data_IF_872668717016
#
_entry.id   IF_872668717016
#
_cell.length_a   1.000
_cell.length_b   1.000
_cell.length_c   1.000
_cell.angle_alpha   90.00
_cell.angle_beta   90.00
_cell.angle_gamma   90.00
#
_symmetry.space_group_name_H-M   'P 1'
#
loop_
_entity.id
_entity.type
_entity.pdbx_description
1 polymer ?
#
# COMPACT_ATOMS: atom_id res chain seq x y z
N UNK A 1 -14.50 -38.16 2.10
CA UNK A 1 -14.70 -37.29 1.40
C UNK A 1 -13.98 -35.39 1.53
N UNK A 2 -12.98 -35.37 1.92
CA UNK A 2 -12.56 -34.06 2.12
C UNK A 2 -12.73 -33.30 0.99
N UNK A 3 -13.94 -31.88 1.01
CA UNK A 3 -13.99 -31.16 -0.01
C UNK A 3 -13.22 -30.65 -0.91
N UNK A 4 -13.14 -30.19 -2.10
CA UNK A 4 -12.22 -29.55 -2.25
C UNK A 4 -11.61 -28.33 -1.84
N UNK A 5 -10.20 -28.03 -2.07
CA UNK A 5 -10.40 -26.89 -1.22
C UNK A 5 -10.66 -25.59 -2.44
N UNK A 6 -11.72 -25.12 -1.79
CA UNK A 6 -11.69 -23.65 -2.87
C UNK A 6 -11.43 -22.76 -3.17
N UNK A 7 -10.78 -23.09 -4.18
CA UNK A 7 -10.14 -21.69 -5.24
C UNK A 7 -10.36 -20.67 -4.77
N UNK A 8 -9.88 -20.13 -4.05
CA UNK A 8 -9.72 -18.32 -3.62
C UNK A 8 -10.09 -17.51 -4.70
N UNK A 9 -10.80 -16.99 -4.46
CA UNK A 9 -11.29 -15.97 -5.63
C UNK A 9 -10.09 -15.33 -5.81
N UNK A 10 -9.25 -14.57 -7.43
CA UNK A 10 -8.37 -13.93 -7.40
C UNK A 10 -8.46 -12.60 -6.97
N UNK A 11 -9.47 -12.24 -6.89
CA UNK A 11 -10.30 -10.53 -6.38
C UNK A 11 -9.97 -11.00 -4.80
N UNK A 12 -9.95 -11.59 -4.47
CA UNK A 12 -9.48 -12.11 -2.48
C UNK A 12 -7.93 -12.14 -2.11
N UNK A 13 -7.25 -12.58 -3.31
CA UNK A 13 -5.93 -12.96 -3.17
C UNK A 13 -5.42 -11.33 -3.34
N UNK A 14 -5.77 -11.15 -4.60
CA UNK A 14 -5.29 -9.01 -4.97
C UNK A 14 -5.55 -8.41 -3.52
N UNK A 15 -6.77 -8.83 -2.89
CA UNK A 15 -7.12 -7.54 -1.89
C UNK A 15 -6.38 -7.82 -0.52
N UNK A 16 -6.09 -9.15 -0.59
CA UNK A 16 -5.11 -9.60 0.66
C UNK A 16 -4.08 -8.78 0.78
N UNK A 17 -3.17 -9.05 -0.64
CA UNK A 17 -1.84 -8.15 -1.05
C UNK A 17 -1.65 -6.85 -0.79
N UNK A 18 -3.12 -6.52 -1.11
CA UNK A 18 -3.54 -5.03 -1.12
C UNK A 18 -3.59 -4.42 0.38
N UNK A 19 -4.42 -5.10 1.57
CA UNK A 19 -4.20 -4.75 2.56
C UNK A 19 -2.76 -5.21 2.99
N UNK A 20 -2.30 -5.90 3.32
CA UNK A 20 -0.92 -6.43 3.71
C UNK A 20 0.21 -5.34 3.38
N UNK A 21 0.11 -4.43 1.85
CA UNK A 21 1.17 -3.49 1.37
C UNK A 21 0.84 -2.09 2.34
N UNK A 22 -0.68 -2.00 2.74
CA UNK A 22 -0.80 -1.00 3.06
C UNK A 22 -0.60 -0.68 4.88
N UNK A 23 -1.02 -2.12 5.36
CA UNK A 23 -0.81 -2.40 6.92
C UNK A 23 0.84 -2.52 6.99
N UNK A 24 1.68 -2.72 6.30
CA UNK A 24 3.07 -2.38 5.76
C UNK A 24 3.73 -1.13 6.27
N UNK A 25 2.71 -0.62 5.64
CA UNK A 25 3.37 0.70 5.20
C UNK A 25 3.33 1.48 6.35
N UNK A 26 2.00 1.71 6.77
CA UNK A 26 1.07 1.84 7.69
C UNK A 26 2.12 1.90 9.35
N UNK A 27 2.18 0.06 9.59
CA UNK A 27 3.31 -0.58 10.52
C UNK A 27 5.13 0.50 10.56
N UNK A 28 5.51 0.70 9.16
CA UNK A 28 6.73 1.48 8.96
C UNK A 28 6.58 2.45 9.04
N UNK A 29 5.54 3.48 8.95
CA UNK A 29 5.65 5.00 9.45
C UNK A 29 5.36 5.39 10.90
N UNK A 30 4.62 3.78 11.49
CA UNK A 30 4.57 3.96 13.01
C UNK A 30 6.29 3.83 13.39
N UNK A 31 6.77 2.85 12.96
CA UNK A 31 8.17 2.59 13.82
C UNK A 31 8.96 3.58 13.48
N UNK A 32 9.28 4.54 12.50
CA UNK A 32 9.99 5.15 12.10
C UNK A 32 9.47 6.65 12.64
N UNK A 33 8.17 6.92 13.42
CA UNK A 33 8.12 7.82 14.09
C UNK A 33 8.30 7.96 15.66
N UNK A 34 8.34 6.31 16.12
CA UNK A 34 8.58 6.26 17.45
C UNK A 34 10.49 6.32 17.51
N UNK A 35 11.35 5.50 16.57
CA UNK A 35 12.23 5.67 16.28
C UNK A 35 12.82 7.53 16.77
N UNK A 36 11.82 8.21 15.94
CA UNK A 36 12.47 9.99 15.96
C UNK A 36 12.07 10.34 17.59
N UNK A 37 11.25 9.68 18.14
CA UNK A 37 11.14 10.62 19.57
C UNK A 37 12.20 9.39 20.32
N UNK A 38 12.78 8.71 20.29
CA UNK A 38 13.04 7.87 20.83
C UNK A 38 14.64 8.92 20.58
N UNK A 39 15.19 8.88 19.41
CA UNK A 39 16.62 9.46 19.17
C UNK A 39 16.54 10.98 19.85
N UNK A 40 14.75 11.83 19.81
CA UNK A 40 14.66 12.84 20.62
C UNK A 40 15.43 12.86 22.05
N UNK A 41 14.31 11.72 22.77
CA UNK A 41 15.05 11.41 24.15
C UNK A 41 16.08 10.73 24.82
N UNK A 42 16.97 10.03 23.88
CA UNK A 42 18.05 9.98 24.13
C UNK A 42 19.10 10.80 24.18
N UNK A 43 19.07 11.89 22.92
CA UNK A 43 19.53 13.40 22.94
C UNK A 43 19.57 14.16 23.95
N UNK A 44 18.20 14.23 24.70
CA UNK A 44 18.75 14.74 26.00
C UNK A 44 18.85 14.22 27.20
N UNK A 45 18.33 12.86 27.10
CA UNK A 45 19.07 12.26 28.60
C UNK A 45 20.26 12.18 28.15
N UNK A 46 21.11 11.70 27.54
CA UNK A 46 22.71 11.68 27.52
C UNK A 46 23.36 13.06 27.53
N UNK A 47 22.43 13.99 27.24
CA UNK A 47 23.94 15.19 27.12
C UNK A 47 22.71 15.96 28.83
N UNK A 48 22.32 15.39 29.34
CA UNK A 48 21.78 15.58 30.70
C UNK A 48 22.77 14.76 31.61
N UNK A 49 23.16 13.67 31.30
CA UNK A 49 24.15 12.77 32.03
C UNK A 49 25.53 13.34 31.77
N UNK A 50 25.71 13.35 30.80
CA UNK A 50 27.59 13.82 30.34
C UNK A 50 27.77 15.18 31.35
N UNK A 51 26.84 15.97 31.33
CA UNK A 51 26.49 17.18 32.27
C UNK A 51 26.75 16.99 33.73
N UNK A 52 26.16 15.95 33.94
CA UNK A 52 26.16 15.66 35.50
C UNK A 52 27.59 14.79 35.85
N UNK A 53 27.97 14.24 34.91
CA UNK A 53 29.12 13.63 35.44
C UNK A 53 30.66 14.36 35.74
N UNK A 54 30.32 15.21 34.48
CA UNK A 54 31.51 16.47 34.24
C UNK A 54 31.50 17.47 35.60
N UNK A 55 30.10 17.63 36.27
CA UNK A 55 29.84 18.55 37.52
C UNK A 55 30.79 17.91 38.65
N UNK A 56 29.99 16.18 38.78
CA UNK A 56 30.80 15.64 39.75
C UNK A 56 32.07 15.82 40.03
N UNK A 57 32.85 15.11 38.80
CA UNK A 57 34.21 14.94 38.60
C UNK A 57 35.06 16.58 38.90
N UNK A 58 34.30 17.58 38.46
CA UNK A 58 35.10 18.88 38.88
C UNK A 58 34.73 18.95 40.75
N UNK A 59 33.93 18.54 41.47
CA UNK A 59 33.37 18.66 42.18
C UNK A 59 34.48 17.64 43.68
N UNK A 60 34.37 16.24 43.10
CA UNK A 60 35.39 15.60 43.75
C UNK A 60 36.67 15.71 43.53
N UNK A 61 37.13 16.88 42.60
CA UNK A 61 38.55 16.96 42.07
C UNK A 61 39.34 18.25 43.05
N UNK A 62 38.39 19.30 43.22
CA UNK A 62 37.76 20.03 44.77
C UNK A 62 38.35 19.48 45.79
N UNK A 63 37.69 18.56 46.35
CA UNK A 63 37.61 17.83 47.82
C UNK A 63 39.26 17.04 48.04
N UNK A 64 39.74 16.90 46.92
CA UNK A 64 41.41 16.44 46.88
C UNK A 64 42.35 17.38 46.26
N UNK A 65 42.08 18.54 46.48
CA UNK A 65 42.68 19.28 46.48
C UNK A 65 42.65 20.58 47.16
N UNK A 66 41.83 20.30 48.14
CA UNK A 66 41.58 21.07 49.28
C UNK A 66 42.10 20.75 50.73
N UNK A 67 42.56 19.41 50.08
CA UNK A 67 43.42 18.39 51.24
C UNK A 67 44.91 18.22 51.18
N UNK A 68 45.17 19.13 49.94
CA UNK A 68 46.65 19.67 49.88
C UNK A 68 47.28 20.61 49.70
N UNK A 69 46.47 21.55 50.29
CA UNK A 69 46.69 23.25 49.76
C UNK A 69 45.87 24.51 50.72
N UNK A 70 46.73 24.42 52.21
CA UNK A 70 46.36 25.45 52.97
C UNK A 70 46.95 26.57 53.03
N UNK A 71 47.92 26.75 52.79
CA UNK A 71 48.92 28.39 52.31
C UNK A 71 48.48 29.12 51.45
N UNK A 72 47.74 29.25 50.36
CA UNK A 72 47.62 30.34 48.90
C UNK A 72 46.20 30.28 48.89
N UNK A 73 45.20 30.19 49.75
CA UNK A 73 43.84 30.76 49.75
C UNK A 73 42.70 30.96 48.34
N UNK A 74 43.72 32.34 48.22
CA UNK A 74 43.20 33.31 47.25
C UNK A 74 43.37 33.22 45.70
N UNK A 75 44.50 32.68 45.74
CA UNK A 75 44.63 32.18 44.34
C UNK A 75 44.16 30.83 44.07
N UNK A 76 44.12 30.08 44.39
CA UNK A 76 43.97 28.77 44.19
C UNK A 76 42.29 28.55 44.81
N UNK A 77 41.36 29.62 44.77
CA UNK A 77 40.27 30.13 44.99
C UNK A 77 39.74 30.28 43.57
N UNK A 78 40.45 31.72 43.30
CA UNK A 78 40.57 31.96 41.72
C UNK A 78 40.12 31.18 40.55
N UNK A 79 41.64 30.45 40.93
CA UNK A 79 41.17 29.45 39.64
C UNK A 79 40.67 28.66 39.93
N UNK A 80 40.18 28.14 40.66
CA UNK A 80 38.86 26.95 41.06
C UNK A 80 37.22 27.80 40.34
N UNK A 81 37.16 28.88 40.81
CA UNK A 81 35.99 29.77 40.32
C UNK A 81 36.07 29.71 38.78
N UNK A 82 37.29 29.97 38.23
CA UNK A 82 37.77 30.11 36.83
C UNK A 82 37.11 28.77 35.89
N UNK A 83 37.57 27.46 36.78
CA UNK A 83 37.57 26.05 36.02
C UNK A 83 36.15 25.70 36.46
N UNK A 84 35.68 26.24 37.87
CA UNK A 84 33.49 25.64 37.29
C UNK A 84 33.13 26.71 36.38
N UNK A 85 33.42 28.54 36.48
CA UNK A 85 32.39 28.63 35.48
C UNK A 85 32.66 28.49 33.67
N UNK A 86 34.45 27.81 33.52
CA UNK A 86 34.24 27.04 32.53
C UNK A 86 33.48 25.90 32.34
N UNK A 87 33.46 25.42 32.71
CA UNK A 87 32.39 24.08 33.15
C UNK A 87 31.05 24.27 32.96
N UNK A 88 30.19 25.47 33.60
CA UNK A 88 28.98 25.68 33.57
C UNK A 88 28.99 26.78 31.97
N UNK A 89 29.62 27.33 31.53
CA UNK A 89 30.13 27.79 29.80
C UNK A 89 29.68 26.11 28.97
N UNK A 90 30.48 25.64 29.53
CA UNK A 90 30.88 23.72 28.77
C UNK A 90 29.12 23.24 28.79
N UNK A 91 28.61 23.23 29.71
CA UNK A 91 27.48 21.87 30.38
C UNK A 91 26.37 23.56 29.59
N UNK A 92 26.23 24.43 29.56
CA UNK A 92 25.73 25.47 28.88
C UNK A 92 25.45 25.18 27.24
N UNK A 93 26.80 25.41 26.52
CA UNK A 93 26.90 25.25 24.97
C UNK A 93 26.03 24.11 24.90
N UNK A 94 26.87 22.69 25.68
CA UNK A 94 25.71 21.57 25.19
C UNK A 94 24.52 21.42 25.12
N UNK A 95 24.28 21.91 26.55
CA UNK A 95 22.38 22.13 26.80
C UNK A 95 21.58 22.28 25.28
N UNK A 96 22.24 23.94 24.52
CA UNK A 96 22.10 24.21 24.01
C UNK A 96 22.16 23.53 22.31
N UNK A 97 22.98 23.00 22.34
CA UNK A 97 23.40 22.08 21.05
C UNK A 97 22.35 21.04 21.30
N UNK A 98 21.94 20.22 22.24
CA UNK A 98 21.58 18.86 22.19
C UNK A 98 19.72 19.35 21.90
N UNK A 99 19.24 21.18 22.70
CA UNK A 99 17.92 21.21 22.62
C UNK A 99 18.05 21.62 20.95
N UNK A 100 18.85 22.26 20.46
CA UNK A 100 18.82 22.20 18.63
C UNK A 100 18.94 20.77 18.23
N UNK A 101 19.34 20.13 18.28
CA UNK A 101 18.69 18.89 17.72
C UNK A 101 17.97 18.12 18.17
N UNK A 102 16.86 18.15 18.95
CA UNK A 102 15.78 18.26 19.78
C UNK A 102 14.74 18.96 18.88
N UNK A 103 14.77 20.16 18.71
CA UNK A 103 14.10 21.38 17.50
C UNK A 103 14.54 20.84 16.21
N UNK A 104 15.34 20.16 15.79
CA UNK A 104 15.19 19.63 14.26
C UNK A 104 14.96 18.19 14.02
N UNK A 105 15.37 17.25 14.72
CA UNK A 105 14.37 15.89 15.29
C UNK A 105 12.74 16.25 15.32
N UNK A 106 12.43 17.60 16.23
CA UNK A 106 10.73 17.74 16.11
C UNK A 106 10.50 17.80 14.92
N UNK A 107 11.14 18.79 14.06
CA UNK A 107 10.31 19.32 12.89
C UNK A 107 10.24 18.67 11.98
N UNK A 108 11.84 17.39 11.78
CA UNK A 108 11.94 16.28 10.74
C UNK A 108 9.99 15.46 11.25
N UNK A 109 10.13 14.79 12.34
CA UNK A 109 8.84 14.61 12.67
C UNK A 109 7.99 14.91 12.32
N UNK A 110 7.54 16.42 12.80
CA UNK A 110 6.20 17.13 12.12
C UNK A 110 6.07 17.43 10.88
N UNK A 111 6.88 17.03 9.91
CA UNK A 111 7.12 17.35 8.99
C UNK A 111 6.97 15.74 7.96
N UNK A 112 7.11 15.00 8.80
CA UNK A 112 6.78 13.30 8.47
C UNK A 112 5.43 12.76 8.37
N UNK A 113 4.93 13.49 9.52
CA UNK A 113 3.46 13.57 10.14
C UNK A 113 2.62 14.04 9.04
N UNK A 114 3.13 15.56 8.54
CA UNK A 114 1.93 16.26 8.03
C UNK A 114 2.02 16.59 6.85
N UNK A 115 2.71 15.44 6.00
CA UNK A 115 2.82 15.95 4.18
C UNK A 115 3.31 14.46 3.57
N UNK A 116 4.12 13.77 4.09
CA UNK A 116 5.10 12.41 3.07
C UNK A 116 3.71 11.54 2.97
N UNK A 117 3.56 11.07 4.42
CA UNK A 117 2.97 9.54 4.14
C UNK A 117 1.46 9.50 3.97
N UNK A 118 0.87 10.41 4.83
CA UNK A 118 -0.84 10.61 4.61
C UNK A 118 -1.05 10.80 3.25
N UNK A 119 -0.39 11.60 2.26
CA UNK A 119 -0.62 11.78 0.62
C UNK A 119 0.21 10.80 -0.15
N UNK A 120 0.94 9.59 0.45
CA UNK A 120 1.46 8.56 0.10
C UNK A 120 0.90 7.58 0.18
N UNK A 121 0.26 7.40 1.46
CA UNK A 121 -1.00 6.30 2.11
C UNK A 121 -2.15 6.36 0.91
N UNK A 122 -2.88 7.74 1.09
CA UNK A 122 -4.22 7.87 0.37
C UNK A 122 -3.99 8.01 -1.26
N UNK A 123 -2.59 7.75 -1.83
CA UNK A 123 -2.51 7.56 -3.49
C UNK A 123 -2.49 6.33 -3.73
N UNK A 124 -1.56 5.31 -2.56
CA UNK A 124 -1.65 3.77 -2.79
C UNK A 124 -3.02 3.33 -2.18
N UNK A 125 -4.05 3.86 -1.80
CA UNK A 125 -5.04 3.11 -1.34
C UNK A 125 -5.89 3.66 -3.17
N UNK A 126 -6.11 4.84 -3.47
CA UNK A 126 -6.71 5.23 -4.26
C UNK A 126 -6.46 4.42 -5.58
N UNK A 127 -4.88 4.31 -6.62
CA UNK A 127 -4.57 3.18 -7.44
C UNK A 127 -4.95 1.83 -6.80
N UNK A 128 -4.50 1.53 -5.90
CA UNK A 128 -5.40 -0.50 -5.29
C UNK A 128 -6.97 -0.44 -5.63
N UNK A 129 -7.53 0.79 -5.09
CA UNK A 129 -9.11 1.04 -5.47
C UNK A 129 -9.71 0.90 -6.57
N UNK A 130 -8.76 1.48 -7.74
CA UNK A 130 -8.74 1.59 -9.20
C UNK A 130 -8.31 -0.08 -10.28
N UNK A 131 -7.53 -0.54 -9.26
CA UNK A 131 -6.98 -1.66 -9.73
C UNK A 131 -8.29 -3.07 -9.50
N UNK A 132 -9.04 -2.63 -8.04
CA UNK A 132 -9.69 -3.60 -7.31
C UNK A 132 -11.19 -3.14 -8.13
N UNK A 133 -12.09 -2.08 -8.36
CA UNK A 133 -12.95 -1.55 -9.33
C UNK A 133 -12.55 -2.48 -10.61
N UNK A 134 -11.43 -2.18 -11.46
CA UNK A 134 -11.20 -3.13 -12.76
C UNK A 134 -11.38 -4.58 -12.75
N UNK A 135 -11.03 -4.95 -11.35
CA UNK A 135 -11.09 -6.66 -10.87
C UNK A 135 -12.97 -6.99 -11.19
N UNK A 136 -13.44 -6.32 -10.54
CA UNK A 136 -14.83 -6.54 -10.00
C UNK A 136 -15.28 -5.98 -11.26
N UNK A 137 -15.45 -5.16 -12.14
CA UNK A 137 -15.99 -5.34 -13.86
C UNK A 137 -15.95 -6.63 -14.30
N UNK A 138 -14.52 -6.62 -14.68
CA UNK A 138 -14.24 -8.14 -15.25
C UNK A 138 -15.09 -9.38 -14.47
N UNK A 139 -15.41 -9.49 -13.35
CA UNK A 139 -15.70 -10.72 -12.62
C UNK A 139 -17.61 -10.38 -13.30
N UNK A 140 -18.41 -9.04 -13.19
CA UNK A 140 -19.63 -9.09 -14.03
C UNK A 140 -19.49 -9.54 -15.22
N UNK A 141 -18.20 -9.16 -15.73
CA UNK A 141 -19.02 -9.58 -17.52
C UNK A 141 -18.27 -10.59 -17.83
N UNK A 142 -17.56 -11.51 -17.00
CA UNK A 142 -17.29 -13.06 -16.52
C UNK A 142 -18.15 -13.50 -16.34
N UNK A 143 -19.47 -13.75 -15.34
CA UNK A 143 -20.51 -13.99 -14.97
C UNK A 143 -21.37 -13.85 -15.65
N UNK A 144 -21.62 -13.25 -16.92
CA UNK A 144 -22.58 -12.64 -18.04
C UNK A 144 -21.97 -13.69 -19.25
N UNK A 145 -20.62 -13.60 -19.77
CA UNK A 145 -20.00 -14.72 -20.38
C UNK A 145 -20.20 -15.65 -20.32
N UNK A 146 -20.14 -16.25 -18.82
CA UNK A 146 -20.39 -17.88 -18.53
C UNK A 146 -21.88 -18.06 -18.53
N UNK A 147 -23.12 -17.37 -18.73
CA UNK A 147 -24.37 -17.15 -18.47
C UNK A 147 -24.76 -17.31 -20.06
N UNK A 148 -24.31 -16.47 -20.72
CA UNK A 148 -24.77 -16.32 -23.01
C UNK A 148 -24.23 -17.35 -22.93
N UNK A 149 -22.89 -18.74 -22.79
CA UNK A 149 -22.23 -19.36 -23.24
C UNK A 149 -23.04 -20.86 -22.92
N UNK A 150 -23.46 -20.78 -21.49
CA UNK A 150 -24.98 -22.15 -21.25
C UNK A 150 -26.12 -21.69 -21.97
N UNK A 151 -26.85 -20.44 -22.41
CA UNK A 151 -27.74 -20.31 -23.65
C UNK A 151 -27.72 -20.85 -24.51
N UNK A 152 -26.45 -20.41 -24.87
CA UNK A 152 -26.40 -20.76 -26.45
C UNK A 152 -25.84 -21.82 -26.80
N UNK A 153 -25.30 -22.87 -25.99
CA UNK A 153 -25.22 -24.78 -25.65
C UNK A 153 -26.25 -24.64 -26.01
N UNK A 154 -27.39 -24.65 -25.31
CA UNK A 154 -29.06 -25.51 -25.54
C UNK A 154 -29.65 -24.73 -26.55
N UNK A 155 -28.99 -23.71 -26.61
CA UNK A 155 -29.98 -23.23 -28.09
C UNK A 155 -29.11 -23.91 -29.70
N UNK A 156 -27.91 -24.37 -29.68
CA UNK A 156 -27.32 -24.78 -30.31
C UNK A 156 -27.82 -26.59 -30.29
N UNK A 157 -27.96 -27.35 -29.18
CA UNK A 157 -28.63 -28.63 -28.93
C UNK A 157 -29.78 -28.46 -29.18
N UNK A 158 -31.18 -27.67 -28.73
CA UNK A 158 -32.57 -27.75 -29.63
C UNK A 158 -32.42 -27.08 -31.13
N UNK A 159 -31.26 -26.58 -31.73
CA UNK A 159 -30.98 -26.43 -33.39
C UNK A 159 -30.65 -28.06 -33.41
N UNK A 160 -29.62 -28.56 -33.44
CA UNK A 160 -29.35 -29.70 -33.86
C UNK A 160 -30.47 -30.97 -33.82
N UNK A 161 -30.81 -30.64 -32.42
CA UNK A 161 -32.33 -31.85 -32.17
C UNK A 161 -33.29 -31.82 -33.60
N UNK A 162 -33.77 -30.43 -33.76
CA UNK A 162 -34.58 -29.94 -34.49
C UNK A 162 -34.13 -30.42 -35.91
N UNK A 163 -33.28 -30.38 -36.40
CA UNK A 163 -32.24 -30.78 -37.75
C UNK A 163 -32.15 -32.08 -38.03
N UNK A 164 -32.05 -32.86 -36.83
CA UNK A 164 -31.92 -34.23 -36.56
C UNK A 164 -33.44 -34.86 -37.06
N UNK A 165 -34.60 -34.41 -36.63
CA UNK A 165 -36.23 -34.48 -36.86
C UNK A 165 -36.36 -34.24 -38.21
N UNK A 166 -36.36 -33.03 -38.72
CA UNK A 166 -36.04 -32.67 -39.83
C UNK A 166 -35.65 -34.02 -40.89
N UNK A 167 -34.83 -34.12 -41.04
CA UNK A 167 -34.02 -35.37 -41.40
C UNK A 167 -34.39 -36.60 -41.50
N UNK A 168 -34.77 -36.64 -40.54
CA UNK A 168 -35.61 -38.61 -40.40
C UNK A 168 -37.15 -38.09 -40.92
N UNK A 169 -37.79 -36.94 -41.04
CA UNK A 169 -38.72 -36.79 -41.12
C UNK A 169 -39.13 -36.48 -42.49
N UNK A 170 -37.84 -36.62 -43.18
CA UNK A 170 -38.40 -36.04 -45.00
C UNK A 170 -38.58 -37.05 -45.73
N UNK A 171 -38.82 -38.13 -45.24
CA UNK A 171 -40.00 -39.61 -46.05
C UNK A 171 -41.35 -39.41 -45.28
N UNK A 172 -41.75 -38.83 -44.63
CA UNK A 172 -43.37 -38.35 -43.84
C UNK A 172 -44.18 -37.97 -44.83
N UNK A 173 -45.62 -37.92 -43.87
CA UNK A 173 -46.52 -37.61 -44.91
C UNK A 173 -46.22 -35.69 -44.73
N UNK A 174 -46.90 -34.99 -45.88
CA UNK A 174 -46.27 -33.53 -46.36
C UNK A 174 -46.63 -32.82 -45.60
N UNK A 175 -47.75 -32.72 -44.49
CA UNK A 175 -48.20 -31.67 -43.94
C UNK A 175 -47.46 -31.44 -43.13
N UNK A 176 -47.00 -32.18 -42.50
CA UNK A 176 -46.33 -32.26 -41.61
C UNK A 176 -44.78 -31.96 -41.58
N UNK A 177 -44.10 -31.90 -42.89
CA UNK A 177 -42.78 -31.30 -43.22
C UNK A 177 -42.57 -29.58 -43.38
N UNK A 178 -44.02 -28.90 -43.91
CA UNK A 178 -43.92 -27.48 -43.85
C UNK A 178 -43.48 -27.14 -42.45
N UNK A 179 -44.66 -27.89 -41.31
CA UNK A 179 -44.21 -27.54 -39.63
C UNK A 179 -43.12 -27.67 -39.04
N UNK A 180 -42.18 -28.98 -39.46
CA UNK A 180 -40.87 -28.78 -39.37
C UNK A 180 -39.77 -27.79 -39.66
N UNK A 181 -39.90 -27.71 -40.91
CA UNK A 181 -39.32 -26.60 -41.73
C UNK A 181 -39.18 -25.40 -41.02
N UNK A 182 -40.17 -24.76 -40.79
CA UNK A 182 -40.69 -23.45 -39.97
C UNK A 182 -40.07 -23.84 -38.73
N UNK A 183 -40.06 -24.62 -37.80
CA UNK A 183 -39.29 -25.11 -36.54
C UNK A 183 -37.77 -24.60 -36.66
N UNK A 184 -37.40 -25.52 -37.77
CA UNK A 184 -36.17 -25.63 -37.77
C UNK A 184 -35.37 -24.61 -38.06
N UNK A 185 -36.10 -23.27 -38.82
CA UNK A 185 -35.51 -22.12 -39.34
C UNK A 185 -35.56 -20.95 -38.32
N UNK A 186 -36.89 -21.43 -37.26
CA UNK A 186 -36.52 -20.50 -35.76
C UNK A 186 -35.88 -21.04 -35.54
N UNK A 187 -35.53 -22.01 -35.06
CA UNK A 187 -34.57 -22.35 -34.39
C UNK A 187 -33.06 -22.23 -34.53
N UNK A 188 -32.93 -21.96 -35.66
CA UNK A 188 -31.49 -21.50 -36.38
C UNK A 188 -31.35 -20.14 -36.04
N UNK A 189 -32.47 -19.62 -36.66
CA UNK A 189 -32.35 -18.05 -36.22
C UNK A 189 -32.15 -17.70 -34.92
N UNK A 190 -32.69 -18.22 -34.16
CA UNK A 190 -32.40 -18.17 -32.27
C UNK A 190 -30.89 -18.25 -32.21
N UNK A 191 -30.27 -19.53 -32.92
CA UNK A 191 -28.98 -19.85 -32.51
C UNK A 191 -28.00 -18.60 -33.09
N UNK A 192 -28.59 -18.19 -33.95
CA UNK A 192 -27.59 -17.42 -34.72
C UNK A 192 -27.65 -15.95 -33.75
N UNK A 193 -28.71 -15.87 -33.43
CA UNK A 193 -28.69 -14.49 -32.36
C UNK A 193 -27.75 -14.70 -30.90
N UNK A 194 -28.10 -16.21 -30.62
CA UNK A 194 -27.35 -16.29 -29.37
C UNK A 194 -25.89 -16.71 -29.73
N UNK A 195 -26.07 -17.17 -30.89
CA UNK A 195 -24.00 -17.00 -30.84
C UNK A 195 -23.30 -15.63 -30.96
N UNK A 196 -24.26 -15.27 -32.15
CA UNK A 196 -23.76 -13.14 -32.52
C UNK A 196 -23.50 -12.66 -30.70
N UNK A 197 -24.52 -12.72 -29.71
CA UNK A 197 -24.29 -12.56 -28.28
C UNK A 197 -23.08 -13.03 -27.57
N UNK A 198 -22.70 -14.29 -27.68
CA UNK A 198 -22.22 -14.95 -27.28
C UNK A 198 -20.44 -14.08 -27.49
N UNK A 199 -20.44 -13.98 -28.71
CA UNK A 199 -19.06 -13.25 -29.52
C UNK A 199 -19.00 -11.78 -29.12
N UNK A 200 -20.25 -11.36 -28.49
CA UNK A 200 -19.71 -10.13 -28.51
C UNK A 200 -19.54 -10.03 -26.99
N UNK A 201 -20.15 -11.06 -26.44
CA UNK A 201 -19.64 -10.86 -24.45
C UNK A 201 -18.31 -11.77 -24.53
N UNK A 202 -17.53 -12.23 -25.10
CA UNK A 202 -16.95 -13.04 -25.52
C UNK A 202 -15.68 -12.04 -25.69
N UNK A 203 -15.89 -11.09 -26.73
CA UNK A 203 -14.98 -10.38 -27.13
C UNK A 203 -14.33 -9.44 -25.46
N UNK A 204 -15.87 -8.77 -25.05
CA UNK A 204 -15.61 -7.95 -23.89
C UNK A 204 -15.22 -8.08 -23.27
N UNK A 205 -15.21 -9.61 -22.89
CA UNK A 205 -14.73 -10.55 -22.03
C UNK A 205 -13.02 -10.02 -21.86
N UNK A 206 -12.75 -10.66 -23.18
CA UNK A 206 -10.95 -10.45 -23.41
C UNK A 206 -10.63 -9.34 -23.07
N UNK A 207 -10.98 -8.34 -23.92
CA UNK A 207 -10.44 -7.18 -23.66
C UNK A 207 -10.79 -6.18 -22.20
N UNK A 208 -11.40 -6.81 -21.25
CA UNK A 208 -11.61 -6.24 -20.25
C UNK A 208 -10.35 -7.02 -19.21
N UNK A 209 -9.89 -8.14 -19.55
CA UNK A 209 -9.19 -9.04 -19.25
C UNK A 209 -7.88 -8.74 -19.33
N UNK A 210 -7.46 -7.93 -21.08
CA UNK A 210 -6.64 -7.58 -21.29
C UNK A 210 -5.70 -6.31 -20.61
N UNK A 211 -7.33 -5.01 -20.27
CA UNK A 211 -7.27 -4.32 -19.50
C UNK A 211 -6.37 -4.17 -18.10
N UNK A 212 -7.90 -5.19 -17.62
CA UNK A 212 -7.02 -5.39 -16.21
C UNK A 212 -5.73 -6.25 -15.81
N UNK A 213 -4.99 -6.71 -17.02
CA UNK A 213 -3.75 -7.37 -17.23
C UNK A 213 -2.42 -6.40 -16.99
N UNK A 214 -3.05 -5.21 -17.90
CA UNK A 214 -2.35 -4.12 -18.46
C UNK A 214 -2.28 -3.13 -17.19
N UNK A 215 -3.31 -3.23 -16.21
CA UNK A 215 -3.42 -1.97 -15.08
C UNK A 215 -2.74 -2.98 -13.89
N UNK A 216 -3.00 -4.20 -13.63
CA UNK A 216 -2.47 -4.84 -12.82
C UNK A 216 -0.45 -4.62 -13.25
N UNK A 217 -0.34 -4.97 -13.94
CA UNK A 217 1.48 -4.47 -14.18
C UNK A 217 1.80 -3.29 -14.31
N UNK A 218 0.99 -1.75 -14.46
CA UNK A 218 1.25 -1.08 -14.40
C UNK A 218 0.83 -0.22 -13.10
N UNK A 219 0.62 -1.13 -11.89
CA UNK A 219 0.38 -0.90 -10.39
C UNK A 219 1.81 -1.07 -10.33
N UNK A 220 2.21 -2.51 -10.29
CA UNK A 220 3.93 -3.17 -9.91
C UNK A 220 4.80 -2.32 -10.25
N UNK A 221 4.78 -1.82 -11.81
CA UNK A 221 6.16 -1.71 -12.46
C UNK A 221 5.98 0.50 -12.11
N UNK A 222 4.67 0.93 -12.30
CA UNK A 222 5.02 1.99 -12.47
C UNK A 222 4.61 2.82 -10.70
N UNK A 223 3.29 2.76 -10.74
CA UNK A 223 2.55 3.27 -9.51
C UNK A 223 3.02 2.65 -7.78
N UNK A 224 3.47 1.55 -7.80
CA UNK A 224 3.73 1.39 -6.48
C UNK A 224 5.16 1.57 -6.30
N UNK A 225 6.69 1.36 -7.48
CA UNK A 225 7.63 1.91 -7.11
C UNK A 225 7.94 4.32 -7.04
N UNK A 226 6.38 4.35 -8.04
CA UNK A 226 6.48 5.78 -7.77
C UNK A 226 6.22 6.58 -6.22
N UNK A 227 5.28 5.46 -5.44
CA UNK A 227 4.49 6.29 -4.77
C UNK A 227 5.58 5.78 -3.29
N UNK A 228 5.82 5.32 -3.49
CA UNK A 228 7.64 4.57 -2.50
C UNK A 228 8.73 5.83 -3.08
N UNK A 229 8.72 6.14 -4.00
CA UNK A 229 10.15 6.68 -4.14
C UNK A 229 10.14 8.17 -3.97
N UNK A 230 8.80 8.48 -4.25
CA UNK A 230 8.60 10.25 -4.35
C UNK A 230 8.73 10.92 -3.29
N UNK A 231 10.12 11.55 -3.32
CA UNK A 231 10.52 12.30 -1.95
C UNK A 231 9.82 13.66 -2.11
N UNK A 232 8.37 14.67 -1.75
CA UNK A 232 8.34 15.65 -2.10
C UNK A 232 9.45 16.23 -2.12
N UNK A 233 9.39 17.80 -3.06
CA UNK A 233 10.71 18.71 -2.93
C UNK A 233 10.06 19.39 -1.51
N UNK A 234 11.38 19.97 -0.93
CA UNK A 234 11.41 20.69 0.27
C UNK A 234 10.09 21.82 -0.10
N UNK A 235 9.31 22.46 0.63
CA UNK A 235 8.81 23.29 0.60
C UNK A 235 9.50 24.36 -0.21
N UNK A 236 9.09 25.18 -1.43
CA UNK A 236 9.97 26.50 -1.52
C UNK A 236 9.78 27.38 -0.25
N UNK A 237 11.46 27.80 -0.21
CA UNK A 237 11.55 28.96 0.75
C UNK A 237 10.85 30.21 0.17
N UNK A 238 9.81 30.61 0.44
CA UNK A 238 9.25 31.99 -0.09
C UNK A 238 10.40 32.85 0.57
N UNK A 239 11.42 33.92 -0.11
CA UNK A 239 11.73 34.68 -0.42
C UNK A 239 11.00 35.87 0.18
#
# INVERSE_FOLDING_TARGET
MQPPPRKVKESQQVKLVFSEQLSKLQTKQHQDTELLEEIRYWTLWHSMIWICDEILQTVAGREINRTTEMENSSVVFGVWRSMVDAIAQTAESRLAAAEEYCRLTGQVSRSFRNTKDIRGLERLQRVQGEVLDALRELHLIKKTYHRLSHIANIAREKAADAQTRAKKSEHGIFHFKTGLLKMTAKLTARLKECDDRLTEVRNEYLLALAAVNAHHQHYYTNDLPHIMESPTPPPASNN
#
